data_IF_143257796269
#
_entry.id   IF_143257796269
#
_cell.length_a   1.000
_cell.length_b   1.000
_cell.length_c   1.000
_cell.angle_alpha   90.00
_cell.angle_beta   90.00
_cell.angle_gamma   90.00
#
_symmetry.space_group_name_H-M   'P 1'
#
loop_
_entity.id
_entity.type
_entity.pdbx_description
1 polymer ?
#
# COMPACT_ATOMS: atom_id res chain seq x y z
N UNK A 1 -23.38 6.45 14.01
CA UNK A 1 -22.01 6.33 13.56
C UNK A 1 -21.95 6.64 11.66
N UNK A 2 -21.38 7.66 11.31
CA UNK A 2 -21.91 7.17 9.64
C UNK A 2 -20.25 6.52 9.03
N UNK A 3 -20.47 6.28 8.10
CA UNK A 3 -19.73 5.56 7.34
C UNK A 3 -17.99 6.35 7.72
N UNK A 4 -18.34 7.48 6.80
CA UNK A 4 -17.01 8.61 7.13
C UNK A 4 -16.57 8.25 8.25
N UNK A 5 -17.28 8.50 9.38
CA UNK A 5 -16.71 8.69 10.85
C UNK A 5 -16.25 6.88 11.38
N UNK A 6 -16.86 6.03 10.95
CA UNK A 6 -16.13 4.52 11.01
C UNK A 6 -14.74 4.76 10.30
N UNK A 7 -14.83 5.26 8.87
CA UNK A 7 -13.29 4.94 8.02
C UNK A 7 -12.34 5.71 8.75
N UNK A 8 -12.44 6.96 9.52
CA UNK A 8 -11.70 7.93 10.09
C UNK A 8 -11.12 7.18 11.33
N UNK A 9 -12.23 6.69 11.98
CA UNK A 9 -12.18 6.23 13.42
C UNK A 9 -10.68 4.86 13.06
N UNK A 10 -10.98 4.38 12.36
CA UNK A 10 -10.22 3.07 12.45
C UNK A 10 -9.09 3.59 11.62
N UNK A 11 -8.86 4.44 11.02
CA UNK A 11 -7.22 5.03 10.38
C UNK A 11 -6.64 5.72 11.55
N UNK A 12 -7.28 6.43 12.39
CA UNK A 12 -6.88 6.75 13.78
C UNK A 12 -6.24 6.08 14.87
N UNK A 13 -7.74 4.94 14.79
CA UNK A 13 -6.84 3.26 15.42
C UNK A 13 -5.96 2.90 15.68
N UNK A 14 -5.77 2.52 13.78
CA UNK A 14 -4.27 2.18 13.61
C UNK A 14 -3.17 2.81 13.04
N UNK A 15 -3.17 4.11 13.47
CA UNK A 15 -1.80 5.02 13.05
C UNK A 15 -0.68 4.30 12.93
N UNK A 16 -0.43 3.90 14.24
CA UNK A 16 0.39 3.39 14.37
C UNK A 16 1.53 1.95 13.68
N UNK A 17 0.14 1.54 13.56
CA UNK A 17 0.54 0.42 12.59
C UNK A 17 0.89 0.88 11.04
N UNK A 18 0.09 1.39 10.51
CA UNK A 18 0.42 1.69 9.25
C UNK A 18 1.33 2.37 8.94
N UNK A 19 2.27 3.75 10.12
CA UNK A 19 2.96 4.40 10.10
C UNK A 19 4.56 3.33 10.64
N UNK A 20 4.43 2.90 11.30
CA UNK A 20 5.57 1.47 11.14
C UNK A 20 5.67 0.60 10.03
N UNK A 21 4.75 0.17 9.50
CA UNK A 21 4.97 -0.51 8.24
C UNK A 21 5.20 0.16 6.58
N UNK A 22 4.94 1.66 7.02
CA UNK A 22 5.56 2.88 5.88
C UNK A 22 6.91 3.13 6.15
N UNK A 23 7.26 2.79 7.46
CA UNK A 23 8.63 3.30 7.89
C UNK A 23 9.37 1.77 7.73
N UNK A 24 8.98 0.61 7.88
CA UNK A 24 9.67 -1.01 7.51
C UNK A 24 9.89 -0.73 5.82
N UNK A 25 8.95 -0.54 4.89
CA UNK A 25 9.18 -0.12 3.25
C UNK A 25 10.26 0.90 3.11
N UNK A 26 9.88 1.88 3.54
CA UNK A 26 11.20 3.32 3.56
C UNK A 26 12.62 2.22 4.01
N UNK A 27 12.92 1.67 5.30
CA UNK A 27 14.40 1.16 5.51
C UNK A 27 14.47 -0.13 4.37
N UNK A 28 13.81 -0.21 3.95
CA UNK A 28 13.96 -1.59 3.18
C UNK A 28 13.43 -1.13 1.29
N UNK A 29 14.30 0.37 0.84
CA UNK A 29 13.70 0.51 -0.32
C UNK A 29 14.53 -0.49 -1.60
N UNK A 30 13.41 -1.09 -2.46
CA UNK A 30 13.24 -1.92 -3.53
C UNK A 30 13.22 -1.01 -4.84
N UNK A 31 13.70 -1.19 -5.33
CA UNK A 31 13.69 -0.57 -7.30
C UNK A 31 12.31 -1.40 -8.03
N UNK A 32 12.09 -0.52 -8.93
CA UNK A 32 10.83 -1.33 -9.44
C UNK A 32 11.12 -2.89 -10.15
N UNK A 33 10.16 -3.18 -10.50
CA UNK A 33 9.95 -4.93 -10.42
C UNK A 33 10.73 -5.37 -9.44
N UNK A 34 11.08 -5.13 -8.53
CA UNK A 34 12.18 -5.79 -7.36
C UNK A 34 11.44 -6.13 -6.42
N UNK A 35 10.71 -5.36 -5.90
CA UNK A 35 9.63 -4.72 -4.75
C UNK A 35 8.70 -6.18 -3.85
N UNK A 36 10.03 -7.17 -3.69
CA UNK A 36 9.37 -8.63 -3.08
C UNK A 36 9.12 -8.27 -1.51
N UNK A 37 9.73 -7.26 -0.95
CA UNK A 37 9.62 -7.16 0.18
C UNK A 37 8.31 -6.07 0.95
N UNK A 38 8.37 -4.93 0.18
CA UNK A 38 6.94 -4.13 -0.10
C UNK A 38 6.13 -4.81 -0.53
N UNK A 39 6.20 -5.16 -1.51
CA UNK A 39 4.49 -6.05 -2.19
C UNK A 39 4.00 -7.14 -1.52
N UNK A 40 5.22 -8.40 -0.26
CA UNK A 40 4.62 -9.16 0.10
C UNK A 40 4.55 -8.71 1.93
N UNK A 41 4.90 -7.49 2.83
CA UNK A 41 4.76 -6.91 3.55
C UNK A 41 3.34 -6.30 3.69
N UNK A 42 2.43 -5.88 2.43
CA UNK A 42 1.11 -4.96 2.35
C UNK A 42 0.01 -6.30 1.65
N UNK A 43 0.59 -7.02 0.75
CA UNK A 43 -0.38 -8.38 0.86
C UNK A 43 -0.55 -9.12 2.13
N UNK A 44 0.24 -9.23 2.79
CA UNK A 44 0.18 -9.81 4.15
C UNK A 44 -0.98 -9.02 5.30
N UNK A 45 -1.37 -8.02 4.67
CA UNK A 45 -2.06 -7.20 5.93
C UNK A 45 -3.37 -6.90 5.22
N UNK A 46 -3.56 -7.65 4.36
CA UNK A 46 -4.76 -7.48 3.25
C UNK A 46 -5.43 -9.04 3.66
N UNK A 47 -4.52 -9.71 3.70
CA UNK A 47 -4.88 -11.02 3.44
C UNK A 47 -5.24 -11.51 5.08
N UNK A 48 -4.73 -10.63 6.04
CA UNK A 48 -5.00 -10.89 7.47
C UNK A 48 -6.27 -10.48 7.77
N UNK A 49 -6.77 -9.08 6.84
CA UNK A 49 -7.79 -8.76 6.97
C UNK A 49 -9.15 -8.99 6.09
N UNK A 50 -8.78 -10.70 5.23
CA UNK A 50 -9.60 -11.26 4.88
C UNK A 50 -9.81 -10.99 2.68
N UNK A 51 -8.95 -9.97 2.37
CA UNK A 51 -8.46 -9.42 0.75
C UNK A 51 -8.08 -11.43 0.70
N UNK A 52 -8.64 -11.65 -0.62
CA UNK A 52 -8.02 -12.42 -1.74
C UNK A 52 -7.40 -11.84 -2.30
N UNK A 53 -5.39 -12.33 -2.66
CA UNK A 53 -4.85 -11.50 -3.04
C UNK A 53 -4.31 -12.52 -4.38
N UNK A 54 -3.93 -11.78 -5.51
CA UNK A 54 -3.22 -12.54 -6.37
C UNK A 54 -2.56 -12.27 -7.18
N UNK A 55 -0.93 -12.46 -6.82
CA UNK A 55 0.29 -11.92 -7.52
C UNK A 55 0.54 -12.10 -9.14
N UNK A 56 1.24 -11.39 -9.50
CA UNK A 56 1.49 -11.34 -11.11
C UNK A 56 0.58 -11.09 -11.53
N UNK A 57 -0.07 -9.71 -11.61
CA UNK A 57 -0.61 -9.15 -11.93
C UNK A 57 -0.20 -8.14 -13.09
N UNK A 58 -0.62 -8.14 -14.62
CA UNK A 58 0.12 -7.52 -15.83
C UNK A 58 1.16 -8.41 -16.39
N UNK A 59 1.45 -9.73 -15.66
CA UNK A 59 2.72 -10.25 -15.71
C UNK A 59 3.70 -10.05 -14.76
N UNK A 60 3.72 -8.75 -14.08
CA UNK A 60 4.93 -8.31 -12.84
C UNK A 60 4.98 -9.12 -12.06
N UNK A 61 5.93 -10.14 -11.46
CA UNK A 61 5.93 -10.86 -10.06
C UNK A 61 5.33 -10.11 -9.40
N UNK A 62 6.20 -8.71 -8.94
CA UNK A 62 5.66 -8.02 -7.58
C UNK A 62 4.43 -7.71 -7.59
N UNK A 63 3.64 -7.46 -8.59
CA UNK A 63 2.51 -6.62 -8.55
C UNK A 63 1.41 -7.59 -8.58
N UNK A 64 0.38 -7.54 -7.59
CA UNK A 64 -0.49 -7.74 -7.54
C UNK A 64 -2.03 -7.36 -7.51
N UNK A 65 -2.95 -7.82 -7.91
CA UNK A 65 -4.57 -7.38 -6.87
C UNK A 65 -5.11 -7.94 -5.99
N UNK A 66 -5.68 -7.44 -4.99
CA UNK A 66 -6.28 -7.53 -3.84
C UNK A 66 -7.45 -7.35 -3.75
N UNK A 67 -8.91 -8.26 -3.83
CA UNK A 67 -10.08 -7.28 -3.38
C UNK A 67 -10.79 -8.51 -2.28
N UNK A 68 -12.09 -7.81 -2.31
CA UNK A 68 -12.65 -8.07 -0.83
C UNK A 68 -14.18 -7.47 -0.97
N UNK A 69 -15.22 -8.20 -0.54
CA UNK A 69 -15.94 -8.14 -0.66
C UNK A 69 -17.06 -8.37 -2.23
N UNK A 70 -18.50 -8.49 -2.42
CA UNK A 70 -19.20 -9.15 -3.68
C UNK A 70 -20.02 -7.74 -3.86
N UNK A 71 -20.34 -8.03 -5.46
CA UNK A 71 -20.97 -7.49 -6.30
C UNK A 71 -20.50 -5.95 -6.68
N UNK A 72 -21.36 -4.93 -7.03
CA UNK A 72 -21.18 -3.35 -7.11
C UNK A 72 -21.51 -2.84 -6.30
N UNK A 73 -21.48 -1.48 -6.30
CA UNK A 73 -20.07 -0.95 -7.13
C UNK A 73 -18.59 -1.94 -7.07
N UNK A 74 -17.95 -1.77 -8.08
CA UNK A 74 -16.80 -2.03 -7.89
C UNK A 74 -15.93 -1.20 -7.97
N UNK A 75 -14.84 -0.85 -6.28
CA UNK A 75 -14.32 1.06 -6.38
C UNK A 75 -12.71 0.03 -6.18
N UNK A 76 -11.66 0.71 -7.36
CA UNK A 76 -10.60 0.43 -7.25
C UNK A 76 -9.29 1.27 -6.50
N UNK A 77 -9.05 1.05 -5.66
CA UNK A 77 -7.62 1.68 -4.92
C UNK A 77 -6.04 1.72 -5.33
N UNK A 78 -5.73 2.36 -6.50
CA UNK A 78 -4.22 2.23 -6.80
C UNK A 78 -3.29 2.78 -6.06
N UNK A 79 -2.05 1.78 -5.87
CA UNK A 79 -1.13 2.05 -4.98
C UNK A 79 0.29 1.70 -5.74
N UNK A 80 1.71 2.51 -5.05
CA UNK A 80 2.73 1.92 -5.39
C UNK A 80 3.36 1.66 -4.32
N UNK A 81 4.65 1.65 -4.17
CA UNK A 81 5.86 1.22 -3.37
C UNK A 81 7.30 0.83 -3.74
N UNK A 82 7.93 1.22 -4.93
CA UNK A 82 8.86 1.19 -5.36
C UNK A 82 9.61 2.07 -4.93
N UNK A 83 11.11 2.39 -4.72
CA UNK A 83 12.38 3.07 -4.56
C UNK A 83 12.80 3.33 -6.27
N UNK A 84 13.26 4.93 -5.95
CA UNK A 84 13.66 5.35 -6.71
C UNK A 84 15.51 4.78 -6.93
N UNK A 85 16.42 4.62 -7.97
CA UNK A 85 17.64 4.37 -7.89
C UNK A 85 18.33 5.55 -7.39
N UNK A 86 19.42 5.14 -7.07
CA UNK A 86 20.60 6.31 -6.21
C UNK A 86 20.02 7.53 -5.38
N UNK A 87 18.74 7.17 -4.73
CA UNK A 87 18.47 8.17 -3.58
C UNK A 87 18.26 7.39 -2.02
N UNK A 88 19.08 7.04 -1.71
CA UNK A 88 19.76 6.23 -0.48
C UNK A 88 19.56 7.61 0.15
N UNK A 89 18.73 7.58 1.31
CA UNK A 89 18.77 8.67 2.77
C UNK A 89 18.44 8.41 3.56
N UNK A 90 18.85 9.09 4.43
CA UNK A 90 18.72 9.12 5.94
C UNK A 90 17.38 10.16 6.26
N UNK A 91 17.05 9.85 7.36
CA UNK A 91 15.70 10.79 7.83
C UNK A 91 16.54 12.16 8.34
N UNK A 92 16.77 12.67 7.60
CA UNK A 92 17.63 14.15 8.35
C UNK A 92 17.36 15.40 6.84
N UNK A 93 17.40 16.18 7.28
CA UNK A 93 16.77 17.08 6.42
C UNK A 93 18.09 17.74 5.35
N UNK A 94 19.40 17.14 5.73
CA UNK A 94 20.42 17.25 5.38
C UNK A 94 20.78 15.95 4.12
N UNK A 95 21.44 16.14 3.09
CA UNK A 95 21.96 15.34 1.96
C UNK A 95 22.59 14.15 3.01
N UNK A 96 22.00 12.80 3.02
CA UNK A 96 22.94 12.04 3.78
C UNK A 96 22.61 10.14 3.75
N UNK A 97 23.43 9.85 2.92
CA UNK A 97 23.58 9.02 1.67
C UNK A 97 23.64 7.84 2.74
N UNK A 98 22.62 6.78 2.98
CA UNK A 98 22.19 5.63 3.88
C UNK A 98 23.43 4.56 3.31
N UNK A 99 23.21 4.04 1.67
CA UNK A 99 24.32 3.38 0.82
C UNK A 99 24.69 4.44 -0.47
N UNK A 100 25.65 4.35 -0.41
CA UNK A 100 26.14 5.50 -1.57
C UNK A 100 25.63 4.58 -3.05
N UNK A 101 25.11 5.72 -3.63
CA UNK A 101 23.91 4.84 -5.21
C UNK A 101 23.12 4.14 -4.67
N UNK A 102 22.47 3.95 -3.59
CA UNK A 102 21.87 2.89 -3.36
C UNK A 102 20.18 3.57 -3.97
N UNK A 103 18.99 2.56 -3.54
CA UNK A 103 17.63 3.38 -3.75
C UNK A 103 17.43 3.75 -2.18
N UNK A 104 16.06 4.58 -2.85
CA UNK A 104 15.46 5.71 -1.94
C UNK A 104 14.06 6.07 -2.48
N UNK A 105 13.32 6.08 -1.06
CA UNK A 105 11.73 6.26 -1.30
C UNK A 105 11.99 8.49 -1.66
N UNK A 106 12.42 8.96 -2.12
CA UNK A 106 12.46 10.15 -2.73
C UNK A 106 11.11 10.59 -3.14
N UNK A 107 9.83 9.86 -3.75
CA UNK A 107 8.83 9.82 -4.41
C UNK A 107 7.53 9.22 -3.12
N UNK A 108 8.14 9.05 -2.36
CA UNK A 108 7.64 8.77 -0.71
C UNK A 108 6.26 7.32 -1.64
N UNK A 109 6.46 6.44 -1.77
CA UNK A 109 6.00 5.64 -2.99
C UNK A 109 5.50 4.46 -1.12
N UNK A 110 6.14 4.45 -0.28
CA UNK A 110 6.26 3.96 1.15
C UNK A 110 5.20 4.49 1.56
N UNK A 111 5.07 5.43 1.46
CA UNK A 111 3.69 6.46 2.30
C UNK A 111 2.40 6.42 1.28
N UNK A 112 2.60 6.54 -0.16
CA UNK A 112 1.14 5.79 -0.92
C UNK A 112 0.74 4.42 -1.39
N UNK A 113 2.19 4.03 -0.62
CA UNK A 113 1.79 2.41 -0.73
C UNK A 113 0.97 1.82 0.37
N UNK A 114 1.27 2.24 1.73
CA UNK A 114 0.35 2.16 2.81
C UNK A 114 -1.02 3.02 3.09
N UNK A 115 -0.59 4.39 2.45
CA UNK A 115 -2.18 4.96 2.43
C UNK A 115 -3.09 4.24 1.43
N UNK A 116 -2.87 3.72 0.50
CA UNK A 116 -4.14 2.97 -0.57
C UNK A 116 -4.32 1.95 0.65
N UNK A 117 -3.33 0.67 1.42
CA UNK A 117 -4.08 0.17 2.16
C UNK A 117 -4.79 0.50 2.81
N UNK A 118 -4.35 1.35 3.79
CA UNK A 118 -5.17 1.91 4.81
C UNK A 118 -6.63 2.44 4.45
N UNK A 119 -6.72 3.37 3.39
CA UNK A 119 -7.91 3.48 2.84
C UNK A 119 -9.05 1.95 1.99
N UNK A 120 -8.35 0.53 1.73
CA UNK A 120 -9.21 -0.09 1.42
C UNK A 120 -9.40 -0.78 2.96
N UNK A 121 -8.62 -1.01 3.71
CA UNK A 121 -9.46 -1.47 5.42
C UNK A 121 -10.22 -0.53 6.25
N UNK A 122 -10.16 0.82 5.74
CA UNK A 122 -11.28 1.62 6.22
C UNK A 122 -12.49 1.63 5.68
N UNK A 123 -12.16 1.53 4.17
CA UNK A 123 -13.42 0.91 3.64
C UNK A 123 -14.14 -0.41 3.92
N UNK A 124 -13.26 -1.23 3.93
CA UNK A 124 -13.86 -2.65 4.18
C UNK A 124 -14.52 -2.89 5.44
N UNK A 125 -13.74 -1.85 6.65
CA UNK A 125 -14.85 -1.36 7.97
C UNK A 125 -15.81 -0.86 7.78
N UNK A 126 -15.99 0.47 6.85
CA UNK A 126 -17.44 0.78 7.18
C UNK A 126 -18.20 0.17 6.43
N UNK A 127 -17.97 -0.43 5.27
CA UNK A 127 -18.93 -1.25 4.27
C UNK A 127 -19.43 -2.60 5.44
N UNK A 128 -18.55 -3.15 6.31
CA UNK A 128 -19.02 -3.94 7.29
C UNK A 128 -20.49 -3.45 7.96
N UNK A 129 -19.69 -2.44 8.93
CA UNK A 129 -20.81 -1.86 9.76
C UNK A 129 -22.02 -0.98 9.81
N UNK A 130 -22.14 -0.75 8.24
CA UNK A 130 -22.62 -0.05 7.58
C UNK A 130 -24.38 -0.76 6.55
N UNK A 131 -23.66 -2.16 6.35
CA UNK A 131 -24.38 -3.30 5.96
C UNK A 131 -24.62 -2.71 4.24
N UNK A 132 -23.13 -2.27 3.51
CA UNK A 132 -22.93 -1.68 2.70
C UNK A 132 -22.66 -2.93 1.72
N UNK A 133 -22.98 -2.85 0.56
CA UNK A 133 -22.52 -4.12 -0.51
C UNK A 133 -21.72 -3.51 -1.89
N UNK A 134 -20.86 -4.43 -2.26
CA UNK A 134 -20.54 -4.02 -3.30
C UNK A 134 -18.47 -4.37 -3.08
N UNK A 135 -17.89 -4.56 -3.93
CA UNK A 135 -16.30 -4.71 -4.09
C UNK A 135 -15.43 -3.96 -4.44
N UNK A 136 -14.43 -3.89 -3.34
CA UNK A 136 -13.14 -3.04 -2.56
C UNK A 136 -12.17 -3.19 -3.59
N UNK A 137 -11.53 -3.31 -4.69
CA UNK A 137 -10.39 -3.73 -5.23
C UNK A 137 -8.85 -3.04 -4.70
N UNK A 138 -8.02 -3.25 -4.33
CA UNK A 138 -6.76 -2.48 -4.59
C UNK A 138 -5.35 -3.10 -5.78
N UNK A 139 -5.10 -2.55 -6.56
CA UNK A 139 -4.25 -2.84 -7.42
C UNK A 139 -3.02 -2.26 -6.92
N UNK A 140 -1.96 -2.91 -7.13
CA UNK A 140 -0.95 -2.45 -6.50
C UNK A 140 0.44 -2.70 -7.95
N UNK A 141 0.92 -1.59 -8.65
CA UNK A 141 1.82 -1.72 -9.88
C UNK A 141 3.07 -1.90 -9.02
N UNK A 142 3.89 -2.32 -10.00
CA UNK A 142 5.52 -2.09 -9.19
C UNK A 142 6.05 -0.97 -9.96
N UNK A 143 5.75 -0.37 -10.73
CA UNK A 143 6.29 0.77 -11.68
C UNK A 143 5.14 2.00 -11.90
N UNK A 144 5.40 3.63 -12.23
CA UNK A 144 4.58 3.99 -12.79
C UNK A 144 4.39 3.89 -14.45
N UNK A 145 3.38 3.55 -14.39
CA UNK A 145 3.10 3.55 -16.33
C UNK A 145 3.42 4.68 -16.80
N UNK A 146 4.41 4.34 -17.38
CA UNK A 146 4.91 5.58 -18.10
C UNK A 146 3.76 5.27 -19.47
N UNK A 147 2.56 6.08 -19.74
CA UNK A 147 1.75 5.99 -20.65
C UNK A 147 3.19 6.59 -21.86
#
# INVERSE_FOLDING_TARGET
>A
MSGEETAIGYLNENYTRFSSLARSIWENPEIGLEEKFASKAIADELEKAGFSVEFGAGGMETAFVASWGEGSPIIGILGEYDALPSLSQDATPERNELVPGGPGHGCGHNLYGVGALGAALAMQQAMTEQGITGTVRIIRSSTEITW
#
